data_IF_898099885517
#
_entry.id   IF_898099885517
#
_cell.length_a   1.000
_cell.length_b   1.000
_cell.length_c   1.000
_cell.angle_alpha   90.00
_cell.angle_beta   90.00
_cell.angle_gamma   90.00
#
_symmetry.space_group_name_H-M   'P 1'
#
loop_
_entity.id
_entity.type
_entity.pdbx_description
1 polymer ?
#
# COMPACT_ATOMS: atom_id res chain seq x y z
N UNK A 1 37.56 -12.51 22.79
CA UNK A 1 36.94 -12.30 21.38
C UNK A 1 34.93 -13.20 20.91
N UNK A 2 34.25 -12.43 21.91
CA UNK A 2 33.05 -12.60 21.60
C UNK A 2 32.52 -13.03 20.00
N UNK A 3 32.17 -13.73 19.33
CA UNK A 3 31.67 -13.83 17.99
C UNK A 3 30.24 -13.49 18.50
N UNK A 4 30.16 -12.21 17.76
CA UNK A 4 28.97 -11.53 17.85
C UNK A 4 27.71 -12.10 16.91
N UNK A 5 27.03 -13.15 17.41
CA UNK A 5 26.09 -13.65 16.51
C UNK A 5 25.22 -12.77 15.80
N UNK A 6 25.45 -12.42 14.57
CA UNK A 6 24.44 -11.36 13.60
C UNK A 6 22.96 -11.52 13.88
N UNK A 7 22.10 -10.94 14.55
CA UNK A 7 20.76 -11.03 14.46
C UNK A 7 20.01 -11.22 13.39
N UNK A 8 19.23 -12.08 13.35
CA UNK A 8 19.11 -12.72 12.08
C UNK A 8 17.46 -12.07 12.11
N UNK A 9 17.47 -11.07 10.63
CA UNK A 9 16.10 -10.35 10.14
C UNK A 9 15.64 -10.96 9.91
N UNK A 10 13.92 -10.83 10.50
CA UNK A 10 12.87 -11.30 9.96
C UNK A 10 12.14 -10.45 8.80
N UNK A 11 11.66 -11.27 8.15
CA UNK A 11 11.18 -10.27 6.88
C UNK A 11 9.87 -10.93 6.48
N UNK A 12 8.91 -9.85 6.89
CA UNK A 12 7.26 -9.74 6.64
C UNK A 12 7.06 -9.39 5.42
N UNK A 13 6.76 -9.70 4.58
CA UNK A 13 5.47 -9.90 3.29
C UNK A 13 4.43 -9.36 3.45
N UNK A 14 4.36 -7.61 2.98
CA UNK A 14 2.86 -7.31 2.90
C UNK A 14 2.13 -6.81 1.45
N UNK A 15 2.68 -7.66 0.79
CA UNK A 15 2.11 -7.28 -0.50
C UNK A 15 1.36 -8.37 -1.14
N UNK A 16 0.37 -8.24 -1.89
CA UNK A 16 0.00 -9.11 -2.77
C UNK A 16 0.75 -9.64 -3.83
N UNK A 17 0.72 -10.85 -4.42
CA UNK A 17 1.11 -11.53 -5.21
C UNK A 17 0.47 -11.18 -6.78
N UNK A 18 1.22 -10.73 -7.59
CA UNK A 18 0.55 -10.46 -9.25
C UNK A 18 0.67 -11.69 -9.82
N UNK A 19 -0.57 -11.98 -10.35
CA UNK A 19 -0.77 -13.15 -11.27
C UNK A 19 -1.70 -13.35 -12.15
N UNK A 20 -1.64 -13.65 -13.28
CA UNK A 20 -2.38 -13.83 -14.38
C UNK A 20 -4.02 -14.19 -13.32
N UNK A 21 -5.01 -13.16 -13.55
CA UNK A 21 -6.46 -13.59 -13.42
C UNK A 21 -6.61 -12.98 -11.67
N UNK A 22 -5.67 -12.27 -11.17
CA UNK A 22 -5.73 -12.06 -10.32
C UNK A 22 -6.92 -10.48 -9.76
N UNK A 23 -7.64 -10.77 -8.98
CA UNK A 23 -8.82 -9.50 -8.41
C UNK A 23 -8.47 -8.25 -9.17
N UNK A 24 -8.91 -7.40 -10.05
CA UNK A 24 -9.41 -6.54 -10.07
C UNK A 24 -10.72 -5.48 -10.38
N UNK A 25 -10.54 -3.99 -10.06
CA UNK A 25 -11.57 -3.53 -9.44
C UNK A 25 -12.49 -3.67 -11.19
N UNK A 26 -13.51 -3.55 -10.19
CA UNK A 26 -14.68 -3.78 -11.66
C UNK A 26 -15.16 -3.45 -13.02
N UNK A 27 -14.44 -2.04 -12.85
CA UNK A 27 -14.26 -0.83 -14.22
C UNK A 27 -13.89 -1.30 -15.00
N UNK A 28 -14.82 -1.54 -16.42
CA UNK A 28 -14.64 -1.86 -17.52
C UNK A 28 -13.27 -1.15 -18.06
N UNK A 29 -12.49 -0.11 -18.07
CA UNK A 29 -11.13 0.45 -18.38
C UNK A 29 -10.36 0.27 -17.36
N UNK A 30 -10.38 -0.34 -16.39
CA UNK A 30 -9.39 -0.74 -15.94
C UNK A 30 -8.65 -2.77 -16.39
N UNK A 31 -7.27 -2.42 -16.53
CA UNK A 31 -6.57 -3.50 -17.18
C UNK A 31 -6.61 -4.30 -16.51
N UNK A 32 -5.96 -5.73 -17.00
CA UNK A 32 -5.41 -6.87 -16.01
C UNK A 32 -4.12 -6.82 -16.28
N UNK A 33 -3.76 -7.48 -14.83
CA UNK A 33 -1.90 -7.70 -15.17
C UNK A 33 -2.01 -8.72 -16.14
N UNK A 34 -0.60 -8.52 -16.98
CA UNK A 34 -0.48 -10.00 -17.79
C UNK A 34 1.21 -9.93 -18.25
N UNK A 35 1.54 -10.96 -18.60
CA UNK A 35 3.06 -11.35 -18.81
C UNK A 35 3.06 -12.24 -19.59
N UNK A 36 4.05 -12.53 -20.82
CA UNK A 36 4.39 -13.11 -21.68
C UNK A 36 5.44 -13.54 -21.97
N UNK A 37 5.88 -14.74 -22.01
CA UNK A 37 6.93 -15.57 -21.86
C UNK A 37 7.29 -15.21 -23.51
N UNK A 38 9.03 -14.64 -23.53
CA UNK A 38 9.45 -14.80 -24.98
C UNK A 38 11.00 -15.47 -24.87
N UNK A 39 10.40 -16.68 -26.03
CA UNK A 39 11.60 -17.60 -25.87
C UNK A 39 11.93 -17.82 -27.66
N UNK A 40 13.49 -16.90 -27.64
CA UNK A 40 14.21 -17.09 -28.58
C UNK A 40 14.57 -18.44 -28.91
N UNK A 41 14.25 -19.06 -30.14
CA UNK A 41 14.29 -20.21 -30.50
C UNK A 41 15.35 -21.30 -30.32
N UNK A 42 16.88 -20.20 -30.17
CA UNK A 42 18.14 -20.92 -30.10
C UNK A 42 18.50 -20.95 -29.05
N UNK A 43 17.64 -20.77 -27.69
CA UNK A 43 17.84 -20.42 -26.50
C UNK A 43 17.83 -21.98 -25.41
N UNK A 44 17.55 -22.76 -26.34
CA UNK A 44 17.09 -24.05 -25.22
C UNK A 44 18.24 -25.16 -25.60
N UNK A 45 18.60 -26.02 -24.35
CA UNK A 45 19.32 -27.26 -24.40
C UNK A 45 18.35 -28.15 -23.43
N UNK A 46 18.99 -29.65 -23.31
CA UNK A 46 18.25 -30.28 -23.22
C UNK A 46 18.16 -30.53 -21.52
N UNK A 47 19.52 -29.27 -20.77
CA UNK A 47 19.72 -29.54 -19.31
C UNK A 47 19.17 -27.85 -18.62
N UNK A 48 18.97 -27.08 -19.44
CA UNK A 48 18.97 -25.76 -19.53
C UNK A 48 17.61 -24.98 -20.43
N UNK A 49 17.31 -24.05 -19.72
CA UNK A 49 16.62 -22.94 -20.85
C UNK A 49 16.53 -21.16 -20.57
N UNK A 50 16.91 -20.76 -21.27
CA UNK A 50 16.42 -18.99 -21.01
C UNK A 50 15.34 -18.33 -21.24
N UNK A 51 14.74 -18.36 -20.39
CA UNK A 51 13.39 -17.25 -20.06
C UNK A 51 13.45 -16.14 -19.57
N UNK A 52 12.53 -15.34 -20.78
CA UNK A 52 12.93 -14.07 -20.79
C UNK A 52 11.41 -13.83 -20.49
N UNK A 53 10.62 -13.03 -20.04
CA UNK A 53 9.12 -12.49 -19.60
C UNK A 53 8.84 -10.78 -19.99
N UNK A 54 8.00 -10.43 -20.56
CA UNK A 54 7.34 -9.37 -20.41
C UNK A 54 6.17 -8.87 -19.83
N UNK A 55 6.41 -8.07 -18.55
CA UNK A 55 5.23 -7.60 -17.86
C UNK A 55 4.27 -6.61 -18.16
N UNK A 56 3.40 -6.48 -18.52
CA UNK A 56 2.01 -5.57 -18.45
C UNK A 56 2.03 -5.03 -16.86
N UNK A 57 2.03 -4.44 -16.22
CA UNK A 57 1.52 -3.49 -15.23
C UNK A 57 0.38 -2.24 -15.27
N UNK A 58 -0.11 -2.06 -14.62
CA UNK A 58 -1.13 -1.27 -14.43
C UNK A 58 -0.81 -0.56 -13.00
N UNK A 59 -0.36 0.79 -12.94
CA UNK A 59 0.20 1.49 -11.48
C UNK A 59 0.03 1.22 -10.32
N UNK A 60 -2.02 1.02 -10.51
CA UNK A 60 -2.80 1.01 -9.18
C UNK A 60 -3.12 -0.83 -9.24
N UNK A 61 -2.68 -1.47 -9.53
CA UNK A 61 -2.62 -2.91 -9.24
C UNK A 61 -1.79 -3.59 -8.25
N UNK A 62 -2.80 -4.25 -7.29
CA UNK A 62 -2.41 -4.79 -6.10
C UNK A 62 -1.52 -3.69 -5.40
N UNK A 63 -0.67 -4.48 -4.51
CA UNK A 63 -0.53 -3.25 -3.09
C UNK A 63 0.64 -2.06 -4.00
N UNK A 64 0.01 -0.88 -3.63
CA UNK A 64 0.82 0.14 -4.95
C UNK A 64 0.90 0.96 -3.95
N UNK A 65 1.79 2.11 -4.31
CA UNK A 65 1.71 3.24 -3.80
C UNK A 65 1.11 4.43 -4.74
N UNK A 66 0.53 5.42 -4.09
CA UNK A 66 0.16 6.94 -5.22
C UNK A 66 0.71 8.16 -4.59
N UNK A 67 1.01 9.31 -5.58
CA UNK A 67 1.21 10.33 -5.28
C UNK A 67 0.36 11.45 -5.48
N UNK A 68 0.45 12.80 -5.01
CA UNK A 68 -0.17 13.61 -5.88
C UNK A 68 -0.61 14.03 -7.37
N UNK A 69 0.04 13.67 -8.28
CA UNK A 69 -0.15 13.40 -9.23
C UNK A 69 -1.64 12.60 -10.03
N UNK A 70 -1.80 11.90 -9.29
CA UNK A 70 -3.01 10.98 -9.37
C UNK A 70 -4.21 11.41 -9.26
N UNK A 71 -4.58 13.08 -8.55
CA UNK A 71 -5.91 13.51 -8.03
C UNK A 71 -5.50 15.27 -8.71
N UNK A 72 -4.30 15.25 -8.52
CA UNK A 72 -3.84 16.74 -8.91
C UNK A 72 -3.17 17.09 -10.28
N UNK A 73 -3.68 18.03 -10.90
CA UNK A 73 -2.66 18.20 -12.28
C UNK A 73 -1.28 18.73 -12.26
N UNK A 74 -0.95 19.37 -10.88
CA UNK A 74 0.21 19.94 -10.60
C UNK A 74 0.61 19.18 -9.90
N UNK A 75 0.24 17.85 -9.39
CA UNK A 75 0.89 17.10 -8.35
C UNK A 75 2.31 16.28 -8.88
N UNK A 76 3.04 16.28 -7.71
CA UNK A 76 4.67 15.20 -8.14
C UNK A 76 4.17 14.14 -8.33
N UNK A 77 4.46 13.54 -9.39
CA UNK A 77 5.21 12.35 -9.58
C UNK A 77 5.95 11.39 -8.36
N UNK A 78 5.45 9.78 -8.69
CA UNK A 78 5.63 9.44 -7.72
C UNK A 78 7.06 8.92 -7.73
N UNK A 79 8.27 9.20 -9.00
CA UNK A 79 9.93 9.21 -8.85
C UNK A 79 10.20 10.19 -8.03
N UNK A 80 9.38 11.34 -8.09
CA UNK A 80 9.70 12.67 -7.69
C UNK A 80 9.72 12.79 -5.69
N UNK A 81 8.35 11.36 -5.41
CA UNK A 81 8.89 11.74 -3.85
C UNK A 81 9.83 11.38 -3.44
N UNK A 82 10.34 12.19 -1.86
CA UNK A 82 11.62 11.68 -1.45
C UNK A 82 11.84 10.44 -0.84
N UNK A 83 12.65 9.31 -0.97
CA UNK A 83 12.83 8.27 -0.88
C UNK A 83 12.47 7.98 0.85
N UNK A 84 12.63 9.13 2.14
CA UNK A 84 12.51 8.63 3.19
C UNK A 84 11.02 9.11 3.54
N UNK A 85 9.83 8.59 2.48
CA UNK A 85 8.87 9.22 2.47
C UNK A 85 8.37 7.38 2.90
N UNK A 86 9.46 6.39 2.39
CA UNK A 86 8.85 5.26 1.87
C UNK A 86 9.54 4.15 3.11
N UNK A 87 10.04 4.37 3.90
CA UNK A 87 11.09 3.49 4.49
C UNK A 87 11.14 4.32 6.37
N UNK A 88 10.25 3.57 7.12
CA UNK A 88 10.41 4.13 8.56
C UNK A 88 9.39 3.31 9.42
N UNK A 89 9.69 3.69 10.62
CA UNK A 89 9.29 2.80 11.53
C UNK A 89 7.63 3.34 11.63
N UNK A 90 6.61 2.69 11.18
CA UNK A 90 5.30 2.98 11.07
C UNK A 90 4.66 3.39 12.72
N UNK A 91 3.60 4.04 12.96
CA UNK A 91 2.55 4.23 13.93
C UNK A 91 1.11 3.17 13.20
N UNK A 92 1.17 1.68 13.73
CA UNK A 92 -0.12 0.90 13.54
C UNK A 92 -1.41 1.51 14.00
N UNK A 93 -2.19 1.26 13.57
CA UNK A 93 -3.46 2.17 14.03
C UNK A 93 -4.31 1.19 13.64
N UNK A 94 -4.81 0.39 15.39
CA UNK A 94 -5.96 -1.12 15.29
C UNK A 94 -7.30 -0.23 14.85
N UNK A 95 -8.03 -0.95 13.87
CA UNK A 95 -9.16 -0.95 13.62
C UNK A 95 -9.79 -2.02 13.09
N UNK A 96 -9.54 -3.34 13.70
CA UNK A 96 -9.70 -4.49 13.31
C UNK A 96 -11.17 -5.26 13.67
N UNK A 97 -11.40 -4.23 14.80
CA UNK A 97 -12.59 -4.25 15.55
C UNK A 97 -14.34 -3.35 14.25
N UNK A 98 -13.58 -2.83 13.11
CA UNK A 98 -14.83 -1.80 12.67
C UNK A 98 -15.44 -3.16 11.50
N UNK A 99 -16.59 -3.31 11.09
CA UNK A 99 -17.45 -3.87 10.41
C UNK A 99 -17.40 -4.04 8.91
N UNK A 100 -17.22 -4.84 7.87
CA UNK A 100 -17.43 -4.78 6.35
C UNK A 100 -18.93 -3.74 6.51
N UNK A 101 -18.21 -3.07 5.21
CA UNK A 101 -19.49 -1.69 4.97
C UNK A 101 -19.40 -1.14 5.73
N UNK A 102 -18.88 -0.26 6.48
CA UNK A 102 -18.67 0.76 7.54
C UNK A 102 -17.91 2.19 7.13
N UNK A 103 -18.40 2.98 7.39
CA UNK A 103 -17.57 4.48 7.65
C UNK A 103 -16.48 4.81 8.99
N UNK A 104 -15.61 5.02 8.39
CA UNK A 104 -14.53 5.41 9.57
C UNK A 104 -14.12 6.51 9.63
N UNK A 105 -15.15 7.51 10.63
CA UNK A 105 -15.19 8.61 10.53
C UNK A 105 -13.99 9.31 11.66
N UNK A 106 -13.98 10.53 11.48
CA UNK A 106 -13.11 11.26 12.60
C UNK A 106 -13.43 11.47 13.61
N UNK A 107 -14.47 11.21 14.31
CA UNK A 107 -14.44 11.04 15.45
C UNK A 107 -14.27 9.99 16.05
N UNK A 108 -13.97 8.75 15.20
CA UNK A 108 -13.70 7.18 16.08
C UNK A 108 -12.26 7.68 15.85
N UNK A 109 -11.45 7.85 14.46
CA UNK A 109 -10.30 8.02 14.31
C UNK A 109 -9.45 9.23 15.78
N UNK A 110 -10.22 9.57 15.72
CA UNK A 110 -9.75 10.96 17.11
C UNK A 110 -9.36 10.19 18.16
N UNK A 111 -10.10 9.25 18.73
CA UNK A 111 -10.62 7.92 19.79
C UNK A 111 -9.77 7.55 19.73
N UNK A 112 -9.40 6.43 18.59
CA UNK A 112 -8.21 5.67 18.10
C UNK A 112 -6.90 6.24 18.31
N UNK A 113 -6.71 7.64 17.97
CA UNK A 113 -5.47 8.10 18.03
C UNK A 113 -4.60 9.07 19.33
N UNK A 114 -5.93 8.72 20.09
CA UNK A 114 -5.68 9.67 20.87
C UNK A 114 -4.62 9.13 22.06
N UNK A 115 -4.37 7.99 22.34
CA UNK A 115 -3.84 6.97 22.83
C UNK A 115 -1.92 7.22 22.55
N UNK A 116 -1.86 7.68 20.90
CA UNK A 116 -0.71 7.47 20.70
C UNK A 116 0.26 8.45 20.72
N UNK A 117 1.15 8.78 20.37
CA UNK A 117 1.72 10.18 20.31
C UNK A 117 2.25 9.56 18.96
N UNK A 118 1.66 11.08 17.97
CA UNK A 118 1.96 11.19 16.41
C UNK A 118 2.52 12.08 16.21
N UNK A 119 4.04 12.37 15.43
CA UNK A 119 4.37 13.21 14.74
C UNK A 119 4.07 13.93 13.82
N UNK A 120 4.85 14.97 13.29
CA UNK A 120 4.95 15.35 11.79
C UNK A 120 5.41 14.24 10.87
N UNK A 121 5.33 13.73 9.77
CA UNK A 121 6.61 13.04 8.63
C UNK A 121 6.17 11.49 9.01
N UNK A 122 5.51 11.38 9.84
CA UNK A 122 5.63 9.72 10.36
C UNK A 122 4.63 9.19 9.00
N UNK A 123 5.11 7.62 9.36
CA UNK A 123 4.10 6.71 8.66
C UNK A 123 2.86 6.00 9.70
N UNK A 124 1.63 6.35 8.65
CA UNK A 124 0.83 5.88 9.59
C UNK A 124 0.53 4.69 8.37
N UNK A 125 0.16 3.32 9.52
CA UNK A 125 -0.65 2.51 8.61
C UNK A 125 -2.27 2.03 9.44
N UNK A 126 -3.38 1.69 8.69
CA UNK A 126 -4.38 1.42 9.32
C UNK A 126 -4.77 0.37 8.87
N UNK A 127 -4.90 -1.10 10.04
CA UNK A 127 -5.29 -2.36 9.96
C UNK A 127 -6.72 -2.18 10.71
N UNK A 128 -7.18 -2.54 9.69
CA UNK A 128 -8.80 -3.39 9.26
C UNK A 128 -8.86 -4.78 9.35
N UNK A 129 -7.53 -5.48 8.69
CA UNK A 129 -7.26 -7.09 8.73
C UNK A 129 -8.74 -7.10 7.62
N UNK A 130 -9.08 -6.36 6.53
CA UNK A 130 -10.13 -6.55 5.74
C UNK A 130 -9.41 -7.36 4.68
N UNK A 131 -8.30 -6.70 3.62
CA UNK A 131 -7.70 -7.09 3.03
C UNK A 131 -7.14 -8.43 2.81
N UNK A 132 -6.96 -8.90 3.91
CA UNK A 132 -6.07 -10.46 4.50
C UNK A 132 -7.72 -11.36 4.40
N UNK A 133 -8.92 -10.70 4.83
CA UNK A 133 -9.94 -11.72 5.22
C UNK A 133 -10.77 -11.61 3.50
N UNK A 134 -11.18 -10.75 3.26
CA UNK A 134 -11.96 -10.50 1.95
C UNK A 134 -11.33 -10.98 0.07
N UNK A 135 -10.32 -10.26 0.21
CA UNK A 135 -9.30 -10.60 -1.10
C UNK A 135 -10.09 -11.61 -1.77
N UNK A 136 -10.17 -10.60 -3.27
CA UNK A 136 -10.67 -12.51 -4.42
C UNK A 136 -11.75 -12.69 -4.14
N UNK A 137 -12.97 -12.19 -3.21
CA UNK A 137 -14.04 -12.73 -2.61
C UNK A 137 -15.02 -11.99 -3.48
N UNK A 138 -16.17 -12.28 -4.07
CA UNK A 138 -17.59 -11.80 -4.56
C UNK A 138 -17.48 -10.82 -3.61
N UNK A 139 -17.70 -9.19 -4.20
CA UNK A 139 -18.03 -8.26 -3.56
C UNK A 139 -16.88 -7.72 -2.82
N UNK A 140 -15.70 -8.10 -3.04
CA UNK A 140 -14.93 -7.29 -2.46
C UNK A 140 -14.79 -6.03 -2.40
N UNK A 141 -14.95 -4.89 -3.38
CA UNK A 141 -14.87 -3.91 -3.57
C UNK A 141 -16.31 -2.78 -3.36
N UNK A 142 -17.30 -3.69 -3.09
CA UNK A 142 -18.37 -3.34 -2.62
C UNK A 142 -18.36 -3.58 -0.90
N UNK A 143 -18.17 -4.06 -0.10
CA UNK A 143 -17.56 -4.81 1.45
C UNK A 143 -16.82 -4.07 2.52
N UNK A 144 -15.89 -3.32 1.38
CA UNK A 144 -15.03 -2.61 2.18
C UNK A 144 -15.70 -1.85 3.49
N UNK A 145 -15.13 -1.31 4.34
CA UNK A 145 -15.22 -0.20 5.41
C UNK A 145 -13.85 0.97 4.11
N UNK A 146 -14.49 2.12 4.60
CA UNK A 146 -13.81 3.13 4.06
C UNK A 146 -13.61 4.10 4.98
N UNK A 147 -13.00 5.19 4.49
CA UNK A 147 -12.73 6.97 5.56
C UNK A 147 -13.79 7.65 4.91
N UNK A 148 -13.91 8.02 5.96
CA UNK A 148 -15.20 9.54 5.67
C UNK A 148 -14.18 10.90 4.91
N UNK A 149 -14.54 11.60 4.13
CA UNK A 149 -14.03 12.53 4.34
C UNK A 149 -13.43 13.57 4.79
N UNK A 150 -13.75 13.82 6.18
CA UNK A 150 -13.34 14.36 7.77
C UNK A 150 -12.49 13.58 8.09
N UNK A 151 -12.23 12.22 8.03
CA UNK A 151 -11.33 11.71 8.41
C UNK A 151 -10.08 11.56 7.83
N UNK A 152 -10.45 11.52 6.94
CA UNK A 152 -9.13 11.81 5.87
C UNK A 152 -8.45 13.48 5.67
N UNK A 153 -9.56 14.38 6.37
CA UNK A 153 -8.72 15.43 6.64
C UNK A 153 -8.49 15.57 7.59
N UNK A 154 -9.15 14.72 8.36
CA UNK A 154 -8.09 14.89 10.03
C UNK A 154 -6.71 14.04 9.47
N UNK A 155 -6.84 12.90 9.05
CA UNK A 155 -5.44 12.41 8.94
C UNK A 155 -4.36 13.35 8.31
N UNK A 156 -4.76 14.04 7.20
CA UNK A 156 -3.79 14.98 6.27
C UNK A 156 -3.62 16.42 7.57
N UNK A 157 -4.04 16.59 8.43
CA UNK A 157 -4.09 17.92 9.68
C UNK A 157 -2.86 17.21 10.46
N UNK A 158 -2.69 15.92 10.40
CA UNK A 158 -1.45 15.22 10.97
C UNK A 158 -0.25 15.46 10.27
N UNK A 159 -0.34 15.51 9.34
CA UNK A 159 1.51 15.82 8.50
C UNK A 159 2.00 14.48 8.13
N UNK A 160 1.09 13.46 7.96
CA UNK A 160 1.67 12.43 7.62
C UNK A 160 2.65 12.21 6.46
N UNK A 161 3.73 11.56 6.20
CA UNK A 161 4.56 10.99 5.10
C UNK A 161 3.91 10.25 4.29
N UNK A 162 3.23 9.39 4.70
CA UNK A 162 2.97 8.32 3.58
C UNK A 162 1.60 7.54 4.97
N UNK A 163 0.67 7.20 4.16
CA UNK A 163 -0.43 6.38 4.39
C UNK A 163 -0.43 5.37 3.95
N UNK A 164 -0.79 4.28 4.75
CA UNK A 164 -0.66 2.99 4.04
C UNK A 164 -2.31 2.12 4.73
N UNK A 165 -2.77 1.58 3.89
CA UNK A 165 -4.70 0.88 4.22
C UNK A 165 -4.31 -0.76 3.66
N UNK A 166 -5.07 -1.70 4.10
CA UNK A 166 -5.58 -2.42 4.09
C UNK A 166 -6.98 -2.84 3.84
N UNK A 167 -7.86 -1.45 3.50
CA UNK A 167 -9.28 -1.79 2.95
C UNK A 167 -9.21 -0.25 1.72
N UNK A 168 -10.39 -0.14 1.59
CA UNK A 168 -10.63 1.04 0.30
C UNK A 168 -10.82 2.09 0.63
N UNK A 169 -9.97 3.17 -0.11
CA UNK A 169 -9.70 4.35 0.29
C UNK A 169 -10.85 5.08 0.05
N UNK A 170 -11.72 4.94 -0.94
CA UNK A 170 -13.24 5.78 -1.13
C UNK A 170 -14.06 5.13 -1.12
N UNK A 171 -15.29 5.49 -0.79
CA UNK A 171 -16.50 4.94 -0.21
C UNK A 171 -17.20 3.87 -1.82
N UNK A 172 -17.19 2.63 -1.99
CA UNK A 172 -17.93 2.38 -2.92
C UNK A 172 -18.70 3.09 -4.14
N UNK A 173 -18.63 3.19 -5.14
CA UNK A 173 -18.92 3.97 -6.41
C UNK A 173 -18.91 5.68 -6.13
N UNK A 174 -17.80 5.88 -5.38
CA UNK A 174 -17.55 7.54 -4.91
C UNK A 174 -16.96 7.91 -6.32
N UNK A 175 -17.19 9.21 -6.68
CA UNK A 175 -16.66 9.69 -8.11
C UNK A 175 -15.48 10.91 -7.98
N UNK A 176 -15.73 11.78 -6.94
CA UNK A 176 -14.84 12.50 -6.81
C UNK A 176 -13.54 12.46 -5.77
N UNK A 177 -13.06 11.23 -5.62
CA UNK A 177 -12.04 11.14 -5.15
C UNK A 177 -11.27 11.72 -4.01
N UNK A 178 -12.56 12.26 -3.00
CA UNK A 178 -12.29 13.54 -2.05
C UNK A 178 -11.43 13.03 -0.98
N UNK A 179 -11.71 11.41 -0.56
CA UNK A 179 -10.78 10.76 0.17
C UNK A 179 -9.09 11.07 -0.11
N UNK A 180 -9.07 10.38 -0.87
CA UNK A 180 -7.13 10.30 -1.86
C UNK A 180 -6.71 11.91 -1.68
N UNK A 181 -7.82 13.11 -2.35
CA UNK A 181 -7.64 14.57 -2.55
C UNK A 181 -7.16 15.25 -1.21
N UNK A 182 -7.75 14.48 -0.22
CA UNK A 182 -7.80 14.93 1.36
C UNK A 182 -6.31 14.14 1.61
N UNK A 183 -5.93 12.93 1.44
CA UNK A 183 -4.91 12.24 2.22
C UNK A 183 -3.16 12.75 1.65
N UNK A 184 -3.49 13.25 -0.10
CA UNK A 184 -2.72 13.82 -0.60
C UNK A 184 -2.16 14.80 -0.62
N UNK A 185 -2.75 15.47 -0.64
CA UNK A 185 -3.10 16.99 -0.50
C UNK A 185 -1.94 17.64 0.33
N UNK A 186 -1.25 17.64 1.25
CA UNK A 186 -0.20 17.71 1.96
C UNK A 186 1.20 16.91 1.47
N UNK A 187 0.92 16.15 0.14
CA UNK A 187 2.46 15.79 0.14
C UNK A 187 2.63 14.03 0.63
N UNK A 188 1.64 13.85 1.11
CA UNK A 188 1.74 12.20 1.70
C UNK A 188 1.67 11.13 0.59
N UNK A 189 2.04 10.11 0.29
CA UNK A 189 1.98 8.77 -0.02
C UNK A 189 0.68 8.10 0.26
N UNK A 190 -0.08 7.80 -0.24
CA UNK A 190 -1.14 6.98 -0.02
C UNK A 190 -0.42 5.15 -0.91
N UNK A 191 -0.66 4.05 -0.27
CA UNK A 191 -0.59 2.96 -0.25
C UNK A 191 -1.60 2.09 0.21
N UNK A 192 -2.27 1.76 -1.36
CA UNK A 192 -3.39 0.52 -1.18
C UNK A 192 -2.89 -0.72 -0.95
N UNK A 193 -3.74 -1.77 -0.28
CA UNK A 193 -4.20 -3.20 -0.45
C UNK A 193 -2.65 -3.60 0.31
N UNK A 194 -2.45 -3.16 1.35
CA UNK A 194 -1.31 -3.83 2.63
C UNK A 194 -2.47 -5.55 2.94
N UNK A 195 -0.83 -6.02 3.09
CA UNK A 195 -1.02 -7.09 3.99
C UNK A 195 -0.57 -7.85 5.05
N UNK A 196 -1.27 -8.63 5.82
CA UNK A 196 -0.27 -8.98 6.77
C UNK A 196 0.08 -7.90 8.06
N UNK A 197 -0.65 -6.40 8.36
CA UNK A 197 -0.27 -5.96 8.77
C UNK A 197 -0.59 -6.00 10.23
N UNK A 198 -0.62 -7.67 10.56
CA UNK A 198 -1.38 -7.39 11.93
C UNK A 198 -0.02 -8.53 12.72
N UNK A 199 1.07 -8.77 12.04
CA UNK A 199 2.45 -9.27 12.15
C UNK A 199 3.37 -8.36 12.56
N UNK A 200 2.95 -6.78 12.47
CA UNK A 200 4.04 -5.79 12.66
C UNK A 200 3.55 -5.09 13.94
N UNK A 201 4.78 -5.07 14.30
CA UNK A 201 4.58 -4.09 15.98
C UNK A 201 5.65 -2.74 15.98
N UNK A 202 6.23 -2.52 17.02
CA UNK A 202 6.85 -0.58 17.51
C UNK A 202 8.10 -1.03 16.86
N UNK A 203 8.65 -1.74 16.98
CA UNK A 203 10.51 -2.44 16.25
C UNK A 203 10.26 -2.79 15.05
N UNK A 204 9.54 -2.93 14.13
CA UNK A 204 8.95 -3.23 12.43
C UNK A 204 10.15 -2.02 12.21
N UNK A 205 10.46 -2.05 11.14
CA UNK A 205 10.85 -1.05 10.28
C UNK A 205 9.96 -1.43 8.90
N UNK A 206 9.19 -0.14 8.29
CA UNK A 206 8.25 -0.48 7.30
C UNK A 206 9.16 -0.13 5.92
N UNK A 207 9.29 -0.81 4.77
CA UNK A 207 9.76 -0.41 3.83
C UNK A 207 8.32 -0.81 2.31
N UNK A 208 8.26 0.79 1.35
CA UNK A 208 7.29 0.22 0.40
C UNK A 208 7.99 0.95 -0.71
N UNK A 209 9.47 0.59 -1.53
CA UNK A 209 9.86 1.62 -2.22
C UNK A 209 9.34 1.20 -3.95
N UNK A 210 8.73 2.58 -4.50
CA UNK A 210 8.15 2.31 -5.52
C UNK A 210 9.20 2.28 -6.45
N UNK A 211 8.70 1.14 -7.89
CA UNK A 211 9.47 1.25 -8.70
C UNK A 211 10.01 2.27 -9.95
N UNK A 212 11.25 2.79 -9.97
CA UNK A 212 11.86 4.31 -10.56
C UNK A 212 11.05 4.42 -11.80
N UNK A 213 9.74 4.39 -11.91
CA UNK A 213 9.28 5.03 -13.21
C UNK A 213 9.22 6.33 -13.01
N UNK A 214 9.31 7.39 -14.59
CA UNK A 214 9.14 8.46 -14.98
C UNK A 214 8.47 9.06 -14.82
N UNK A 215 7.60 9.98 -14.56
CA UNK A 215 6.83 10.68 -15.08
C UNK A 215 5.13 10.06 -15.36
N UNK A 216 4.91 9.13 -13.77
CA UNK A 216 3.37 8.31 -13.68
C UNK A 216 3.66 8.60 -12.24
N UNK A 217 2.33 8.61 -11.78
CA UNK A 217 1.18 8.96 -10.71
C UNK A 217 1.27 7.74 -9.33
N UNK A 218 1.62 6.96 -9.90
CA UNK A 218 1.72 5.56 -9.20
C UNK A 218 2.59 4.70 -9.32
N UNK A 219 3.13 3.20 -8.75
CA UNK A 219 3.34 1.98 -8.72
C UNK A 219 3.14 0.89 -8.22
N UNK A 220 3.56 -0.09 -8.70
CA UNK A 220 3.10 -1.05 -7.47
C UNK A 220 4.23 -1.27 -6.84
N UNK A 221 4.32 -1.70 -5.53
CA UNK A 221 5.38 -2.21 -4.25
C UNK A 221 5.80 -3.42 -4.15
N UNK A 222 6.88 -3.63 -3.87
CA UNK A 222 6.96 -4.65 -2.77
C UNK A 222 6.69 -4.08 -0.94
N UNK A 223 5.73 -3.95 -0.67
CA UNK A 223 5.86 -3.23 0.86
C UNK A 223 6.34 -5.10 1.85
N UNK A 224 7.05 -4.44 2.35
CA UNK A 224 8.07 -5.51 3.68
C UNK A 224 8.20 -4.65 5.20
N UNK A 225 7.63 -5.60 5.67
CA UNK A 225 8.51 -5.39 7.32
C UNK A 225 9.68 -5.87 7.41
N UNK A 226 10.45 -5.21 8.42
CA UNK A 226 11.73 -5.87 8.90
C UNK A 226 11.52 -5.95 9.73
N UNK A 227 11.90 -6.91 11.13
CA UNK A 227 12.13 -6.96 12.50
C UNK A 227 13.52 -7.24 12.71
N UNK A 228 14.11 -7.06 14.29
CA UNK A 228 15.26 -7.09 14.35
C UNK A 228 16.22 -6.30 14.23
N UNK A 229 15.94 -4.83 13.60
CA UNK A 229 16.98 -3.95 13.41
C UNK A 229 17.19 -3.39 14.94
N UNK A 230 16.40 -2.55 15.31
CA UNK A 230 16.50 -2.76 16.99
C UNK A 230 16.68 -3.14 17.66
N UNK A 231 17.95 -3.17 18.93
CA UNK A 231 18.31 -4.16 19.53
C UNK A 231 19.20 -3.38 20.75
#
# INVERSE_FOLDING_TARGET
MSIQTSKKLELIDLSIAFSKGMPKYSAKWFPEFTFDEVAPETMTAADWKRRFTIVSLFAHNGTHVESSDHVFRDGKTIDRVPLQHFVGYPVLIDLTDIPNQTEISADLLKQRLAPLTIEEGEILLFHTGYDDREWGKEGFWDRSPWLSAEAAAYIASLNPVFIGLDFQTEKPAEKNFVVHKNIVSQGAVLCEYLFNLYQLDSDTLFVALPIKISDVEASPVRAIGIKGLRG
#
